data_IF_225925059718
#
_entry.id   IF_225925059718
#
_cell.length_a   1.000
_cell.length_b   1.000
_cell.length_c   1.000
_cell.angle_alpha   90.00
_cell.angle_beta   90.00
_cell.angle_gamma   90.00
#
_symmetry.space_group_name_H-M   'P 1'
#
loop_
_entity.id
_entity.type
_entity.pdbx_description
1 polymer ?
#
# COMPACT_ATOMS: atom_id res chain seq x y z
N UNK A 1 -24.75 5.79 -1.72
CA UNK A 1 -23.59 6.90 -2.78
C UNK A 1 -24.68 8.06 -2.86
N UNK A 2 -23.76 9.37 -3.56
CA UNK A 2 -24.37 10.87 -4.10
C UNK A 2 -24.09 11.79 -2.48
N UNK A 3 -24.86 12.62 -3.11
CA UNK A 3 -23.83 13.86 -2.25
C UNK A 3 -25.08 14.27 -0.80
N UNK A 4 -25.91 13.25 -1.12
CA UNK A 4 -26.92 13.32 0.55
C UNK A 4 -26.59 12.42 1.31
N UNK A 5 -25.21 11.43 1.39
CA UNK A 5 -25.16 10.15 1.94
C UNK A 5 -23.69 10.55 2.30
N UNK A 6 -23.30 11.25 2.76
CA UNK A 6 -22.01 11.13 3.09
C UNK A 6 -21.32 11.94 4.38
N UNK A 7 -20.26 12.42 4.55
CA UNK A 7 -19.63 13.31 5.50
C UNK A 7 -19.76 14.67 5.46
N UNK A 8 -20.54 15.69 5.74
CA UNK A 8 -20.74 17.14 5.61
C UNK A 8 -20.01 17.68 7.07
N UNK A 9 -19.27 18.36 6.81
CA UNK A 9 -18.37 19.07 8.31
C UNK A 9 -18.67 20.98 7.41
N UNK A 10 -18.97 21.77 8.80
CA UNK A 10 -18.50 22.83 8.31
C UNK A 10 -16.97 23.94 9.05
N UNK A 11 -15.93 23.97 9.09
CA UNK A 11 -15.35 24.13 9.55
C UNK A 11 -15.13 25.64 9.75
N UNK A 12 -14.73 26.00 10.71
CA UNK A 12 -14.40 27.27 10.72
C UNK A 12 -13.25 27.50 11.51
N UNK A 13 -12.52 28.91 10.56
CA UNK A 13 -11.72 29.76 11.07
C UNK A 13 -11.80 31.26 11.55
N UNK A 14 -11.37 31.95 12.20
CA UNK A 14 -11.18 33.39 12.10
C UNK A 14 -10.09 34.16 11.65
N UNK A 15 -10.07 34.93 11.10
CA UNK A 15 -8.50 36.25 10.69
C UNK A 15 -7.70 36.22 11.55
N UNK A 16 -7.93 36.35 12.73
CA UNK A 16 -6.75 36.35 13.78
C UNK A 16 -6.17 34.87 14.28
N UNK A 17 -6.52 33.91 13.73
CA UNK A 17 -5.87 32.81 13.66
C UNK A 17 -4.96 32.37 12.58
N UNK A 18 -4.98 33.67 11.53
CA UNK A 18 -4.32 33.17 10.45
C UNK A 18 -2.61 33.56 10.18
N UNK A 19 -1.80 32.71 9.94
CA UNK A 19 -0.33 32.74 10.35
C UNK A 19 0.01 33.00 8.89
N UNK A 20 0.65 33.63 7.85
CA UNK A 20 1.17 33.91 6.82
C UNK A 20 3.14 33.17 6.74
N UNK A 21 3.22 33.87 7.96
CA UNK A 21 4.67 33.32 8.59
C UNK A 21 4.71 31.65 8.12
N UNK A 22 4.18 30.97 8.87
CA UNK A 22 4.33 29.85 9.36
C UNK A 22 3.28 28.95 8.32
N UNK A 23 2.38 28.97 8.11
CA UNK A 23 1.15 28.09 7.23
C UNK A 23 1.61 28.97 5.66
N UNK A 24 2.44 29.70 5.30
CA UNK A 24 2.49 30.36 3.83
C UNK A 24 1.23 31.01 3.35
N UNK A 25 1.64 31.07 2.39
CA UNK A 25 0.25 32.56 1.60
C UNK A 25 -1.08 31.55 1.66
N UNK A 26 -1.21 30.63 1.17
CA UNK A 26 -2.48 29.85 1.14
C UNK A 26 -3.15 29.60 2.22
N UNK A 27 -4.09 30.10 3.00
CA UNK A 27 -5.05 29.71 4.05
C UNK A 27 -5.81 28.18 3.56
N UNK A 28 -6.24 27.96 4.48
CA UNK A 28 -7.35 26.35 4.59
C UNK A 28 -6.93 25.64 5.16
N UNK A 29 -8.22 24.70 5.59
CA UNK A 29 -7.73 23.31 6.09
C UNK A 29 -7.41 22.02 5.53
N UNK A 30 -6.17 21.24 5.96
CA UNK A 30 -5.70 20.51 5.02
C UNK A 30 -6.37 19.25 5.67
N UNK A 31 -7.07 18.36 4.22
CA UNK A 31 -7.71 16.94 4.09
C UNK A 31 -7.07 16.09 3.77
N UNK A 32 -6.51 15.01 4.52
CA UNK A 32 -6.54 13.67 3.71
C UNK A 32 -7.28 12.49 4.09
N UNK A 33 -7.45 11.70 3.07
CA UNK A 33 -8.19 10.87 2.71
C UNK A 33 -7.14 9.36 2.94
N UNK A 34 -7.23 8.49 3.72
CA UNK A 34 -6.41 6.91 4.36
C UNK A 34 -7.09 6.00 5.10
N UNK A 35 -6.06 4.87 4.54
CA UNK A 35 -6.90 3.65 5.30
C UNK A 35 -6.81 3.38 6.79
N UNK A 36 -8.10 3.33 7.33
CA UNK A 36 -8.15 3.56 8.32
C UNK A 36 -7.35 2.94 9.58
N UNK A 37 -6.29 1.96 8.93
CA UNK A 37 -5.16 1.56 9.78
C UNK A 37 -4.09 1.74 10.17
N UNK A 38 -3.73 2.78 9.01
CA UNK A 38 -2.62 4.27 8.44
C UNK A 38 -2.61 5.21 10.01
N UNK A 39 -1.39 5.79 10.13
CA UNK A 39 -1.52 7.11 10.46
C UNK A 39 -1.45 8.32 9.54
N UNK A 40 -2.13 9.33 9.82
CA UNK A 40 -2.19 10.29 9.24
C UNK A 40 -0.87 10.91 8.91
N UNK A 41 -0.35 11.22 7.48
CA UNK A 41 0.98 11.86 7.43
C UNK A 41 0.62 12.93 6.50
N UNK A 42 0.33 14.07 7.08
CA UNK A 42 -0.43 15.50 6.36
C UNK A 42 0.60 16.10 6.13
N UNK A 43 2.12 15.79 5.74
CA UNK A 43 3.54 16.12 4.97
C UNK A 43 3.42 15.70 3.55
N UNK A 44 3.43 14.06 4.11
CA UNK A 44 3.05 13.82 2.27
C UNK A 44 2.13 14.08 1.53
N UNK A 45 0.97 14.02 1.92
CA UNK A 45 -0.41 14.01 0.81
C UNK A 45 -1.24 14.79 1.81
N UNK A 46 -1.43 15.58 0.89
CA UNK A 46 -3.46 16.05 1.52
C UNK A 46 -3.73 17.33 0.20
N UNK A 47 -5.04 17.03 0.07
CA UNK A 47 -5.88 18.04 -0.34
C UNK A 47 -5.97 19.54 0.62
N UNK A 48 -6.45 20.30 -0.42
CA UNK A 48 -6.51 21.87 1.06
C UNK A 48 -7.89 22.20 0.48
N UNK A 49 -8.63 22.06 1.93
CA UNK A 49 -9.96 23.12 1.89
C UNK A 49 -9.88 24.51 2.01
N UNK A 50 -10.07 25.66 1.07
CA UNK A 50 -9.64 27.27 1.09
C UNK A 50 -11.02 27.51 1.96
N UNK A 51 -10.71 28.79 2.68
CA UNK A 51 -11.12 29.50 3.21
C UNK A 51 -12.66 30.11 2.52
N UNK A 52 -13.62 30.13 2.95
CA UNK A 52 -14.79 31.00 2.34
C UNK A 52 -15.41 30.62 0.90
N UNK A 53 -15.19 28.90 0.89
CA UNK A 53 -15.71 28.08 -0.05
C UNK A 53 -16.21 26.94 0.16
N UNK A 54 -17.02 25.79 -0.61
CA UNK A 54 -17.48 24.84 -0.47
C UNK A 54 -17.06 24.17 -1.21
N UNK A 55 -16.31 22.87 -0.63
CA UNK A 55 -15.86 21.63 -1.20
C UNK A 55 -16.69 20.61 -1.07
N UNK A 56 -17.00 20.10 -2.43
CA UNK A 56 -17.31 18.61 -3.23
C UNK A 56 -16.27 17.86 -3.07
N UNK A 57 -16.30 16.89 -2.35
CA UNK A 57 -15.57 15.55 -2.38
C UNK A 57 -15.82 14.71 -2.75
N UNK A 58 -16.07 14.02 -3.79
CA UNK A 58 -16.74 12.62 -4.80
C UNK A 58 -14.99 11.45 -4.45
N UNK A 59 -15.10 10.57 -3.60
CA UNK A 59 -14.51 9.62 -3.25
C UNK A 59 -14.62 7.83 -3.83
N UNK A 60 -13.85 7.79 -4.94
CA UNK A 60 -13.80 6.65 -5.68
C UNK A 60 -12.85 5.61 -4.60
N UNK A 61 -13.02 3.95 -4.38
CA UNK A 61 -12.22 3.52 -3.15
C UNK A 61 -11.69 2.45 -4.70
N UNK A 62 -10.20 2.60 -4.57
CA UNK A 62 -9.54 1.59 -5.39
C UNK A 62 -9.10 0.62 -4.72
N UNK A 63 -9.32 -1.08 -4.90
CA UNK A 63 -9.24 -1.98 -4.04
C UNK A 63 -8.10 -2.98 -5.26
N UNK A 64 -6.93 -3.54 -4.72
CA UNK A 64 -6.04 -4.34 -5.22
C UNK A 64 -6.27 -5.40 -4.05
N UNK A 65 -6.60 -6.44 -4.85
CA UNK A 65 -6.44 -7.94 -3.66
C UNK A 65 -5.48 -8.84 -4.50
N UNK A 66 -4.82 -10.08 -4.39
CA UNK A 66 -4.03 -10.89 -4.66
C UNK A 66 -4.59 -12.19 -4.22
N UNK A 67 -4.79 -13.05 -5.72
CA UNK A 67 -5.44 -14.09 -5.09
C UNK A 67 -4.97 -15.47 -4.02
N UNK A 68 -5.10 -16.51 -3.39
CA UNK A 68 -4.61 -17.26 -2.78
C UNK A 68 -3.42 -18.06 -3.30
N UNK A 69 -3.68 -18.69 -4.56
CA UNK A 69 -2.30 -19.45 -5.17
C UNK A 69 -1.49 -18.43 -5.80
N UNK A 70 -1.43 -17.52 -5.33
CA UNK A 70 -0.27 -16.89 -5.05
C UNK A 70 0.83 -17.04 -3.99
N UNK A 71 0.20 -17.70 -2.53
CA UNK A 71 0.50 -17.70 -1.61
C UNK A 71 2.18 -18.19 -1.45
N UNK A 72 2.21 -19.42 -2.43
CA UNK A 72 3.35 -20.55 -2.15
C UNK A 72 4.28 -19.27 -2.73
N UNK A 73 4.10 -18.56 -3.87
CA UNK A 73 5.28 -17.77 -4.51
C UNK A 73 5.88 -16.81 -2.99
N UNK A 74 7.29 -16.58 -2.98
CA UNK A 74 8.26 -15.82 -2.09
C UNK A 74 7.52 -14.34 -2.33
N UNK A 75 7.55 -13.64 -1.24
CA UNK A 75 7.46 -11.85 -1.18
C UNK A 75 8.05 -11.17 -2.32
N UNK A 76 9.26 -11.62 -2.60
CA UNK A 76 10.21 -10.69 -3.34
C UNK A 76 10.39 -11.52 -5.05
N UNK A 77 8.96 -12.41 -4.94
CA UNK A 77 8.45 -13.13 -6.68
C UNK A 77 7.60 -12.17 -7.00
N UNK A 78 6.78 -12.07 -5.65
CA UNK A 78 5.24 -11.15 -6.03
C UNK A 78 5.68 -9.99 -5.66
N UNK A 79 6.53 -9.34 -5.02
CA UNK A 79 6.40 -8.39 -4.76
C UNK A 79 5.48 -7.27 -4.03
N UNK A 80 4.93 -8.15 -2.81
CA UNK A 80 3.89 -8.01 -1.91
C UNK A 80 4.20 -8.60 -0.66
N UNK A 81 3.77 -8.19 0.24
CA UNK A 81 3.33 -9.33 1.45
C UNK A 81 2.07 -9.49 1.89
N UNK A 82 1.67 -10.46 2.47
CA UNK A 82 0.50 -10.65 2.76
C UNK A 82 0.81 -10.39 4.43
N UNK A 83 -1.06 -10.32 5.01
CA UNK A 83 -0.77 -9.91 6.20
C UNK A 83 -0.09 -10.78 7.59
N UNK A 84 0.00 -12.30 7.44
CA UNK A 84 0.23 -12.93 7.66
C UNK A 84 1.85 -13.31 7.81
N UNK A 85 2.86 -12.37 7.03
CA UNK A 85 3.88 -12.88 6.49
C UNK A 85 5.00 -11.68 7.46
N UNK A 86 4.19 -10.36 7.37
CA UNK A 86 5.37 -9.50 7.79
C UNK A 86 4.81 -8.58 8.76
N UNK A 87 5.08 -8.68 10.51
CA UNK A 87 4.43 -8.11 11.49
C UNK A 87 5.38 -6.58 11.44
N UNK A 88 4.75 -6.15 12.14
CA UNK A 88 5.14 -4.55 12.56
C UNK A 88 5.73 -4.58 13.98
N UNK A 89 6.24 -3.84 14.85
CA UNK A 89 6.19 -3.42 16.49
C UNK A 89 5.47 -2.70 17.08
N UNK A 90 4.90 -1.42 15.91
CA UNK A 90 3.88 -0.33 16.93
C UNK A 90 2.77 -0.76 16.38
N UNK A 91 2.47 -1.32 15.49
CA UNK A 91 1.20 -1.46 14.52
C UNK A 91 0.36 -2.84 13.98
N UNK A 92 -0.82 -3.04 14.39
CA UNK A 92 -1.56 -4.20 14.13
C UNK A 92 -0.96 -5.02 12.54
N UNK A 93 -1.75 -4.22 11.96
CA UNK A 93 -1.87 -4.32 10.30
C UNK A 93 -0.87 -3.78 9.68
N UNK A 94 0.01 -4.52 8.53
CA UNK A 94 1.06 -4.09 8.24
C UNK A 94 0.05 -3.50 6.66
N UNK A 95 0.66 -2.38 6.47
CA UNK A 95 1.06 -1.33 5.44
C UNK A 95 1.92 -0.90 5.22
N UNK A 96 2.59 -0.24 3.65
CA UNK A 96 3.71 -0.25 3.09
C UNK A 96 4.03 1.33 3.91
N UNK A 97 2.92 2.39 4.16
CA UNK A 97 3.27 3.22 4.84
C UNK A 97 3.66 3.16 6.18
N UNK A 98 2.64 1.97 7.19
CA UNK A 98 3.20 2.03 8.23
C UNK A 98 4.56 1.52 9.01
N UNK A 99 5.19 0.40 7.66
CA UNK A 99 6.01 -0.29 7.75
C UNK A 99 7.51 1.20 7.24
N UNK A 100 7.81 1.75 6.15
CA UNK A 100 8.07 2.95 6.11
C UNK A 100 8.32 4.12 7.50
N UNK A 101 7.39 4.39 8.08
CA UNK A 101 7.26 4.65 9.48
C UNK A 101 7.89 4.57 10.38
N UNK A 102 7.73 3.09 11.12
CA UNK A 102 8.51 2.48 11.70
C UNK A 102 10.13 1.84 11.35
N UNK A 103 10.14 1.94 10.10
CA UNK A 103 11.95 2.23 9.43
C UNK A 103 12.67 3.36 10.10
N UNK A 104 11.92 4.58 9.86
CA UNK A 104 12.11 5.87 9.77
C UNK A 104 12.22 6.31 11.66
N UNK A 105 11.34 5.84 12.18
CA UNK A 105 11.51 5.89 13.58
C UNK A 105 12.82 5.24 13.82
N UNK A 106 13.05 3.83 13.68
CA UNK A 106 14.31 2.79 14.33
C UNK A 106 15.42 3.91 13.61
N UNK A 107 15.36 4.18 12.55
CA UNK A 107 16.61 5.28 11.83
C UNK A 107 16.76 6.06 12.11
N UNK A 108 15.99 7.26 12.65
CA UNK A 108 16.08 8.41 13.47
C UNK A 108 16.42 8.03 15.29
N UNK A 109 16.23 7.29 15.69
CA UNK A 109 16.39 6.54 17.17
C UNK A 109 18.02 6.08 16.81
N UNK A 110 18.38 5.50 16.03
CA UNK A 110 19.71 5.25 15.76
C UNK A 110 20.56 6.36 15.47
N UNK A 111 19.93 7.02 14.54
CA UNK A 111 21.00 8.42 14.53
C UNK A 111 21.27 9.74 15.09
N UNK A 112 20.05 9.49 16.06
CA UNK A 112 19.62 10.76 16.84
C UNK A 112 19.41 10.29 17.93
N UNK A 113 19.33 8.94 18.85
CA UNK A 113 19.03 9.04 19.73
C UNK A 113 17.71 9.45 20.37
N UNK A 114 16.60 9.83 19.48
CA UNK A 114 14.92 10.00 20.07
C UNK A 114 14.58 10.31 18.85
N UNK A 115 13.43 10.20 19.03
CA UNK A 115 12.06 10.11 17.96
C UNK A 115 11.78 11.33 17.63
N UNK A 116 10.87 11.53 16.71
CA UNK A 116 9.88 13.04 16.47
C UNK A 116 8.46 12.56 17.54
N UNK A 117 7.84 13.37 17.76
CA UNK A 117 6.66 13.22 18.62
C UNK A 117 5.58 12.99 18.10
N UNK A 118 5.63 12.76 16.57
CA UNK A 118 4.80 12.15 15.70
C UNK A 118 5.19 10.16 15.31
N UNK A 119 6.21 10.62 15.70
CA UNK A 119 6.68 8.82 15.30
C UNK A 119 6.63 7.54 16.40
N UNK A 120 6.20 6.59 15.70
CA UNK A 120 5.50 5.65 16.79
C UNK A 120 7.24 5.33 17.93
N UNK A 121 6.72 4.76 19.02
CA UNK A 121 7.53 4.32 19.99
C UNK A 121 7.16 3.82 21.08
N UNK A 122 8.07 3.16 22.00
CA UNK A 122 7.63 2.64 23.42
C UNK A 122 7.61 3.88 24.71
N UNK A 123 7.15 3.81 25.34
CA UNK A 123 6.54 4.95 26.39
C UNK A 123 8.38 5.55 26.96
N UNK A 124 9.56 4.74 27.41
CA UNK A 124 10.62 4.84 27.67
C UNK A 124 11.45 5.60 26.56
N UNK A 125 11.46 5.78 25.33
CA UNK A 125 11.83 6.50 24.23
C UNK A 125 11.68 8.44 24.21
N UNK A 126 13.02 9.01 24.34
CA UNK A 126 13.32 10.06 24.50
C UNK A 126 12.75 10.71 23.00
N UNK A 127 11.65 11.97 23.61
CA UNK A 127 10.94 12.91 21.96
C UNK A 127 12.70 13.81 21.86
N UNK A 128 12.24 13.77 20.31
CA UNK A 128 13.02 15.05 19.85
C UNK A 128 12.80 16.38 19.98
N UNK A 129 14.33 16.81 20.98
CA UNK A 129 13.72 18.57 21.39
C UNK A 129 13.89 19.60 19.96
N UNK A 130 13.51 20.42 20.33
CA UNK A 130 14.49 21.80 18.73
C UNK A 130 15.31 20.99 18.46
N UNK A 131 16.69 21.79 19.95
CA UNK A 131 17.80 21.52 19.09
C UNK A 131 18.40 20.21 18.45
N UNK A 132 17.40 18.97 18.57
CA UNK A 132 18.06 17.63 17.43
C UNK A 132 16.87 17.93 16.12
N UNK A 133 16.42 18.92 15.87
CA UNK A 133 15.78 19.24 14.19
C UNK A 133 16.74 18.95 13.54
N UNK A 134 17.49 19.79 13.41
CA UNK A 134 18.52 19.76 12.42
C UNK A 134 18.94 18.01 11.97
N UNK A 135 19.22 17.26 13.00
CA UNK A 135 19.58 15.69 13.30
C UNK A 135 18.20 15.04 12.93
N UNK A 136 17.19 14.96 12.96
CA UNK A 136 15.90 14.51 12.57
C UNK A 136 15.49 14.22 11.10
N UNK A 137 15.56 15.73 10.61
CA UNK A 137 15.46 15.71 9.08
C UNK A 137 16.62 15.66 8.60
N UNK A 138 17.92 16.04 8.73
CA UNK A 138 18.87 15.02 8.02
C UNK A 138 18.43 13.59 8.08
N UNK A 139 18.55 12.75 9.27
CA UNK A 139 18.39 11.21 9.06
C UNK A 139 17.19 11.12 8.55
N UNK A 140 15.88 11.63 8.28
CA UNK A 140 15.11 11.34 6.81
C UNK A 140 15.87 11.53 5.61
N UNK A 141 16.25 12.45 5.36
CA UNK A 141 16.99 12.60 4.02
C UNK A 141 17.85 11.76 3.85
N UNK A 142 19.11 11.39 4.65
CA UNK A 142 19.97 9.82 4.58
C UNK A 142 19.32 8.85 4.31
N UNK A 143 18.33 8.50 4.93
CA UNK A 143 17.23 7.45 4.41
C UNK A 143 17.09 6.98 3.47
N UNK A 144 16.55 8.08 2.82
CA UNK A 144 15.53 8.44 1.75
C UNK A 144 16.66 7.94 0.87
N UNK A 145 18.12 8.86 0.51
CA UNK A 145 19.18 8.43 -0.20
C UNK A 145 19.80 7.59 0.10
N UNK A 146 19.51 6.57 0.47
CA UNK A 146 20.52 5.27 1.30
C UNK A 146 19.23 4.11 0.34
N UNK A 147 17.86 4.54 0.22
CA UNK A 147 17.05 3.51 -0.04
C UNK A 147 16.64 3.87 -1.81
N UNK A 148 17.36 5.08 -2.56
CA UNK A 148 17.34 5.10 -3.32
C UNK A 148 19.01 4.33 -4.40
N UNK A 149 20.21 4.89 -3.55
CA UNK A 149 21.51 4.04 -3.74
C UNK A 149 20.77 2.14 -3.72
N UNK A 150 20.31 1.78 -2.54
CA UNK A 150 19.97 0.36 -2.99
C UNK A 150 19.27 -0.25 -3.75
N UNK A 151 18.26 0.51 -4.07
CA UNK A 151 17.41 0.62 -5.52
C UNK A 151 18.15 0.17 -6.61
N UNK A 152 19.01 1.12 -6.85
CA UNK A 152 20.22 1.06 -8.31
C UNK A 152 21.07 0.00 -7.70
N UNK A 153 21.85 0.14 -6.65
CA UNK A 153 22.97 -1.18 -6.91
C UNK A 153 22.46 -2.48 -6.40
N UNK A 154 21.62 -2.73 -5.99
CA UNK A 154 21.40 -3.93 -5.96
C UNK A 154 22.49 -4.91 -4.53
N UNK A 155 23.41 -3.74 -3.83
CA UNK A 155 24.12 -4.03 -2.88
C UNK A 155 23.29 -4.86 -1.65
N UNK A 156 23.00 -5.96 -1.66
CA UNK A 156 22.56 -6.63 -0.34
C UNK A 156 23.36 -6.86 0.87
N UNK A 157 23.32 -5.69 1.54
CA UNK A 157 24.46 -5.46 2.51
C UNK A 157 23.41 -4.27 3.93
N UNK A 158 22.92 -3.92 3.11
CA UNK A 158 22.33 -2.79 4.35
C UNK A 158 20.74 -3.78 4.84
N UNK A 159 20.90 -4.20 5.83
CA UNK A 159 19.31 -4.80 7.06
C UNK A 159 18.27 -4.43 6.27
N UNK A 160 18.35 -5.64 6.16
CA UNK A 160 16.58 -6.22 5.42
C UNK A 160 15.70 -5.81 6.42
N UNK A 161 15.59 -5.15 7.43
CA UNK A 161 15.08 -4.07 8.50
C UNK A 161 14.22 -3.33 7.85
N UNK A 162 14.28 -2.94 7.33
CA UNK A 162 13.82 -1.79 5.84
C UNK A 162 13.15 -2.19 4.95
N UNK A 163 13.19 -3.45 4.62
CA UNK A 163 12.51 -3.96 2.98
C UNK A 163 10.63 -4.12 3.28
N UNK A 164 10.12 -2.97 3.05
CA UNK A 164 8.87 -2.42 2.81
C UNK A 164 8.32 -2.60 1.62
N UNK A 165 8.00 -4.04 1.47
CA UNK A 165 7.03 -4.03 -0.06
C UNK A 165 5.22 -3.31 0.30
N UNK A 166 4.78 -3.19 -0.59
CA UNK A 166 3.26 -3.19 -0.83
C UNK A 166 2.62 -4.28 0.06
N UNK A 167 1.42 -3.92 0.51
CA UNK A 167 0.70 -5.40 0.83
C UNK A 167 -0.23 -5.68 -0.13
N UNK A 168 -0.11 -7.21 -0.29
CA UNK A 168 -1.15 -8.18 -1.18
C UNK A 168 -2.25 -7.68 -1.30
N UNK A 169 -3.06 -6.71 -0.16
CA UNK A 169 -4.40 -6.47 -0.17
C UNK A 169 -3.98 -4.83 0.62
N UNK A 170 -4.70 -4.07 -0.67
CA UNK A 170 -4.58 -2.29 -0.49
C UNK A 170 -5.62 -2.34 -0.61
N UNK A 171 -6.14 -0.97 -0.22
CA UNK A 171 -7.38 0.07 -0.76
C UNK A 171 -6.93 1.33 -0.22
N UNK A 172 -6.98 2.03 -1.77
CA UNK A 172 -6.56 3.55 -1.93
C UNK A 172 -7.91 4.60 -2.37
N UNK A 173 -7.80 5.52 -1.92
CA UNK A 173 -9.00 6.47 -2.04
C UNK A 173 -8.65 7.94 -3.07
N UNK A 174 -9.35 7.91 -4.45
CA UNK A 174 -9.00 8.84 -5.56
C UNK A 174 -10.38 9.66 -5.09
N UNK A 175 -9.82 10.58 -5.27
CA UNK A 175 -10.72 11.94 -4.55
C UNK A 175 -10.96 12.59 -6.21
N UNK A 176 -12.25 13.15 -6.54
CA UNK A 176 -12.50 14.32 -7.48
C UNK A 176 -13.06 15.32 -6.68
N UNK A 177 -12.30 16.47 -6.76
CA UNK A 177 -12.81 17.58 -6.30
C UNK A 177 -13.76 18.95 -6.95
N UNK A 178 -14.93 19.29 -6.38
CA UNK A 178 -15.53 20.51 -7.17
C UNK A 178 -15.88 21.59 -6.25
N UNK A 179 -15.66 22.93 -6.22
CA UNK A 179 -15.18 23.72 -5.49
C UNK A 179 -16.68 25.14 -6.09
N UNK A 180 -16.62 25.80 -5.01
CA UNK A 180 -17.54 26.66 -5.20
C UNK A 180 -17.67 27.72 -4.60
N UNK A 181 -17.74 29.55 -4.82
CA UNK A 181 -18.21 30.40 -3.52
C UNK A 181 -18.86 29.92 -2.47
N UNK A 182 -18.73 29.95 -0.88
CA UNK A 182 -19.77 29.83 0.13
C UNK A 182 -19.80 31.12 0.61
N UNK A 183 -21.06 31.80 0.06
CA UNK A 183 -21.07 33.22 0.79
C UNK A 183 -21.97 32.52 2.11
N UNK A 184 -21.91 32.44 3.06
CA UNK A 184 -21.99 31.95 3.99
C UNK A 184 -23.06 33.39 5.49
N UNK A 185 -22.93 34.84 4.64
CA UNK A 185 -23.55 35.71 5.04
C UNK A 185 -24.73 35.30 4.35
N UNK A 186 -25.38 35.49 3.43
CA UNK A 186 -26.48 34.96 2.96
C UNK A 186 -27.27 33.82 4.12
N UNK A 187 -26.39 32.56 4.00
CA UNK A 187 -27.32 31.35 4.42
C UNK A 187 -27.85 32.27 6.45
N UNK A 188 -26.68 32.73 6.56
CA UNK A 188 -27.25 33.22 8.27
C UNK A 188 -28.10 34.43 8.32
N UNK A 189 -28.61 34.97 7.08
CA UNK A 189 -29.40 36.10 7.13
C UNK A 189 -30.76 34.99 6.73
N UNK A 190 -30.60 34.45 6.14
CA UNK A 190 -32.29 33.64 6.20
C UNK A 190 -32.13 32.55 6.96
N UNK A 191 -31.64 31.96 8.10
CA UNK A 191 -31.26 31.48 9.03
C UNK A 191 -31.98 32.56 10.68
N UNK A 192 -32.02 33.75 10.40
CA UNK A 192 -32.07 35.14 10.74
C UNK A 192 -31.60 34.57 12.39
N UNK A 193 -30.31 34.82 12.03
CA UNK A 193 -29.46 34.80 13.16
C UNK A 193 -29.14 35.36 13.55
N UNK A 194 -29.11 36.51 14.48
CA UNK A 194 -28.60 37.78 15.09
C UNK A 194 -27.62 37.87 15.86
N UNK A 195 -26.33 36.46 15.59
CA UNK A 195 -25.27 36.91 16.20
C UNK A 195 -24.41 36.98 14.96
N UNK A 196 -23.33 38.05 15.47
CA UNK A 196 -22.49 38.53 14.67
C UNK A 196 -20.76 38.09 14.47
N UNK A 197 -20.27 37.11 13.82
CA UNK A 197 -19.15 36.69 13.97
C UNK A 197 -18.12 37.45 13.25
N UNK A 198 -17.73 37.98 13.79
CA UNK A 198 -16.55 39.42 13.43
C UNK A 198 -15.40 38.55 12.62
N UNK A 199 -14.78 38.56 11.35
CA UNK A 199 -13.63 38.34 10.88
C UNK A 199 -13.87 36.70 11.03
N UNK A 200 -14.72 35.86 10.99
CA UNK A 200 -15.07 34.37 10.62
C UNK A 200 -14.97 34.16 8.96
N UNK A 201 -14.27 33.40 8.73
CA UNK A 201 -13.79 32.30 7.36
C UNK A 201 -13.80 30.89 7.51
N UNK A 202 -15.82 30.74 7.31
CA UNK A 202 -16.03 29.48 6.99
C UNK A 202 -15.57 28.63 6.27
N UNK A 203 -15.39 27.29 5.70
CA UNK A 203 -15.58 26.37 4.75
C UNK A 203 -16.34 25.60 5.05
N UNK A 204 -16.81 25.07 3.82
CA UNK A 204 -17.92 23.79 3.66
C UNK A 204 -17.47 22.71 3.25
N UNK A 205 -16.88 21.36 3.87
CA UNK A 205 -16.57 20.13 3.40
C UNK A 205 -17.91 18.98 2.90
N UNK A 206 -17.86 18.20 2.01
CA UNK A 206 -18.97 17.34 1.92
C UNK A 206 -18.39 15.85 0.89
N UNK A 207 -18.25 15.02 1.78
CA UNK A 207 -17.62 14.24 1.50
C UNK A 207 -18.19 13.13 1.14
N UNK A 208 -18.27 12.33 -0.14
CA UNK A 208 -19.71 10.91 -0.68
C UNK A 208 -18.58 10.97 -1.29
N UNK A 209 -19.26 9.12 -1.31
CA UNK A 209 -18.65 7.97 -2.10
C UNK A 209 -19.53 8.43 -3.51
N UNK A 210 -18.57 8.42 -4.74
CA UNK A 210 -19.12 8.45 -6.02
C UNK A 210 -20.37 7.24 -6.56
N UNK A 211 -19.96 6.64 -6.33
CA UNK A 211 -20.78 4.79 -6.42
C UNK A 211 -21.34 4.05 -5.22
N UNK A 212 -22.18 3.54 -5.77
CA UNK A 212 -22.53 2.36 -4.27
C UNK A 212 -21.60 1.41 -4.53
N UNK A 213 -21.04 0.56 -5.42
CA UNK A 213 -20.09 0.11 -5.43
C UNK A 213 -18.96 0.32 -5.95
N UNK A 214 -17.53 -0.74 -5.85
CA UNK A 214 -16.24 -0.77 -6.07
C UNK A 214 -15.50 -1.60 -6.95
N UNK A 215 -15.21 -1.45 -7.84
CA UNK A 215 -14.35 -2.44 -8.57
C UNK A 215 -13.12 -2.47 -7.88
N UNK A 216 -13.06 -3.79 -7.27
CA UNK A 216 -11.99 -4.64 -6.92
C UNK A 216 -10.85 -5.50 -8.04
N UNK A 217 -9.52 -4.93 -8.17
CA UNK A 217 -8.71 -5.51 -9.37
C UNK A 217 -7.77 -6.61 -8.51
N UNK A 218 -8.05 -8.45 -9.17
CA UNK A 218 -7.37 -9.10 -8.02
C UNK A 218 -5.99 -9.08 -9.12
N UNK A 219 -4.71 -9.66 -8.40
CA UNK A 219 -4.09 -10.06 -9.36
C UNK A 219 -3.98 -11.36 -8.84
N UNK A 220 -3.99 -12.70 -10.18
CA UNK A 220 -3.81 -13.48 -10.74
C UNK A 220 -2.60 -14.45 -11.12
N UNK A 221 -2.04 -15.54 -10.92
CA UNK A 221 -0.85 -16.43 -11.43
C UNK A 221 -1.21 -16.07 -12.99
N UNK A 222 -0.41 -15.58 -13.98
CA UNK A 222 -0.72 -15.89 -15.39
C UNK A 222 -0.38 -17.58 -16.07
N UNK A 223 0.03 -18.35 -15.47
CA UNK A 223 0.48 -19.22 -16.12
C UNK A 223 0.24 -19.88 -14.97
N UNK A 224 -0.29 -21.43 -14.57
CA UNK A 224 -0.46 -21.91 -13.27
C UNK A 224 0.27 -23.24 -14.23
N UNK A 225 0.78 -24.16 -12.98
CA UNK A 225 1.45 -25.55 -13.33
C UNK A 225 0.15 -26.53 -14.62
N UNK A 226 -0.65 -26.58 -14.18
CA UNK A 226 -1.28 -26.97 -14.72
C UNK A 226 -1.79 -26.18 -16.31
N UNK A 227 -2.31 -25.44 -16.39
CA UNK A 227 -1.68 -24.39 -17.74
C UNK A 227 -0.70 -24.61 -18.44
N UNK A 228 0.48 -24.79 -18.19
CA UNK A 228 1.92 -25.35 -18.69
C UNK A 228 1.57 -26.84 -19.33
N UNK A 229 1.28 -27.94 -18.46
CA UNK A 229 1.20 -29.27 -18.54
C UNK A 229 0.26 -29.48 -19.96
N UNK A 230 -1.21 -28.15 -19.27
CA UNK A 230 -2.11 -28.56 -20.58
C UNK A 230 -1.99 -28.32 -21.99
N UNK A 231 -0.80 -26.98 -22.18
CA UNK A 231 -0.54 -26.38 -23.15
C UNK A 231 1.01 -26.99 -23.81
N UNK A 232 1.71 -28.15 -23.15
CA UNK A 232 2.50 -28.99 -23.67
C UNK A 232 1.41 -30.38 -24.09
N UNK A 233 0.80 -30.68 -23.48
CA UNK A 233 -0.16 -32.03 -23.83
C UNK A 233 -0.75 -31.83 -24.89
N UNK A 234 -1.47 -30.48 -25.26
CA UNK A 234 -2.53 -30.19 -26.27
C UNK A 234 -1.14 -29.89 -27.69
N UNK A 235 -0.11 -29.29 -27.34
CA UNK A 235 0.99 -29.19 -28.59
C UNK A 235 0.89 -30.79 -28.85
N UNK A 236 2.09 -31.64 -28.35
CA UNK A 236 2.61 -32.92 -28.40
C UNK A 236 1.36 -34.00 -29.03
N UNK A 237 0.05 -33.73 -28.45
CA UNK A 237 -1.05 -34.89 -29.18
C UNK A 237 -1.31 -34.25 -30.34
N UNK A 238 -1.68 -32.68 -30.68
CA UNK A 238 -1.91 -32.09 -32.05
C UNK A 238 -0.99 -32.73 -32.93
N UNK A 239 0.50 -32.46 -32.70
CA UNK A 239 1.89 -32.76 -34.00
C UNK A 239 2.33 -33.22 -33.74
N UNK A 240 2.10 -34.15 -32.27
CA UNK A 240 2.77 -35.93 -32.79
C UNK A 240 2.10 -36.84 -32.31
N UNK A 241 0.79 -36.64 -31.80
CA UNK A 241 -0.33 -37.78 -31.45
C UNK A 241 -0.17 -38.64 -30.38
N UNK A 242 0.91 -38.08 -29.84
CA UNK A 242 0.97 -38.60 -28.71
C UNK A 242 0.46 -38.46 -27.26
N UNK A 243 0.28 -38.91 -26.57
CA UNK A 243 -0.91 -39.19 -25.26
C UNK A 243 -0.21 -39.38 -23.70
N UNK A 244 -0.22 -39.26 -23.25
CA UNK A 244 -0.17 -39.94 -21.88
C UNK A 244 -0.35 -41.32 -21.65
N UNK A 245 -0.92 -41.81 -22.24
CA UNK A 245 -0.84 -43.64 -22.03
C UNK A 245 -0.12 -43.91 -23.02
N UNK A 246 0.67 -43.10 -24.39
CA UNK A 246 1.45 -42.97 -25.16
C UNK A 246 2.92 -43.46 -24.26
N UNK A 247 2.83 -42.58 -23.68
CA UNK A 247 4.12 -42.12 -22.83
C UNK A 247 4.05 -43.49 -21.51
N UNK A 248 3.21 -43.73 -20.72
CA UNK A 248 3.06 -45.22 -20.42
C UNK A 248 3.48 -46.31 -21.13
N UNK A 249 2.90 -46.80 -21.77
CA UNK A 249 2.80 -47.98 -22.81
C UNK A 249 4.70 -47.80 -23.47
N UNK A 250 5.63 -46.67 -23.68
CA UNK A 250 6.75 -46.56 -23.90
C UNK A 250 7.22 -47.13 -22.35
N UNK A 251 7.27 -46.65 -21.58
CA UNK A 251 8.07 -47.00 -20.11
C UNK A 251 7.71 -48.21 -19.82
N UNK A 252 6.83 -48.43 -19.74
CA UNK A 252 6.17 -50.38 -19.99
C UNK A 252 7.48 -50.85 -20.69
N UNK A 253 7.22 -50.72 -21.49
CA UNK A 253 7.98 -51.58 -22.62
C UNK A 253 9.25 -51.09 -22.97
N UNK A 254 10.30 -50.12 -22.25
CA UNK A 254 11.72 -49.72 -21.82
C UNK A 254 11.83 -50.68 -20.54
N UNK A 255 11.15 -50.43 -19.36
CA UNK A 255 10.98 -51.38 -18.25
C UNK A 255 10.98 -52.90 -18.23
N UNK A 256 10.46 -53.08 -19.14
CA UNK A 256 9.91 -54.75 -19.26
C UNK A 256 11.68 -55.44 -19.84
N UNK A 257 11.83 -55.12 -20.77
CA UNK A 257 13.13 -54.77 -21.96
C UNK A 257 14.21 -54.67 -21.22
N UNK A 258 14.64 -53.62 -20.25
CA UNK A 258 15.62 -53.48 -19.58
C UNK A 258 15.54 -54.67 -18.38
N UNK A 259 14.37 -55.20 -18.12
CA UNK A 259 14.28 -56.43 -16.54
C UNK A 259 14.60 -57.15 -17.13
N UNK A 260 14.00 -57.83 -18.39
CA UNK A 260 14.68 -58.80 -19.21
C UNK A 260 15.80 -59.28 -19.67
N UNK A 261 16.34 -58.19 -19.98
CA UNK A 261 17.58 -58.28 -20.52
C UNK A 261 18.69 -58.11 -19.57
N UNK A 262 18.52 -57.92 -18.08
CA UNK A 262 19.26 -57.97 -17.10
C UNK A 262 18.91 -59.34 -16.66
N UNK A 263 17.83 -59.33 -16.41
CA UNK A 263 17.75 -61.40 -16.29
C UNK A 263 18.35 -61.79 -16.77
N UNK A 264 18.39 -61.56 -18.38
CA UNK A 264 19.24 -62.62 -19.07
C UNK A 264 20.56 -62.69 -18.59
N UNK A 265 21.39 -61.25 -18.46
CA UNK A 265 23.09 -61.28 -18.02
C UNK A 265 23.01 -61.39 -17.11
N UNK A 266 22.09 -61.33 -16.37
CA UNK A 266 22.66 -62.43 -14.26
C UNK A 266 22.43 -63.95 -15.10
N UNK A 267 21.99 -64.43 -15.73
CA UNK A 267 21.59 -65.90 -16.13
C UNK A 267 22.85 -66.35 -16.62
N UNK A 268 23.45 -65.62 -17.64
CA UNK A 268 24.60 -65.75 -18.32
C UNK A 268 25.93 -65.78 -17.51
N UNK A 269 25.94 -65.34 -16.42
CA UNK A 269 26.84 -65.33 -15.34
C UNK A 269 27.28 -66.31 -14.45
N UNK A 270 26.15 -66.98 -14.20
CA UNK A 270 26.01 -68.38 -13.41
C UNK A 270 26.35 -69.10 -13.86
N UNK A 271 26.97 -69.58 -15.59
CA UNK A 271 27.44 -70.41 -16.09
C UNK A 271 28.63 -70.21 -16.77
N UNK A 272 29.75 -69.70 -15.94
CA UNK A 272 30.84 -69.31 -16.41
C UNK A 272 31.59 -69.90 -15.06
#
# INVERSE_FOLDING_TARGET
AGARSGLFVLLRSYERNLDYICKGPVQGFKILLHHPAEIPQLSKEYFRVPLLQEVLVSVRPNMITTSVGLLDYTPNRRQCFFASERYLRFFKVYTQRNCELECLANYTLKACGCVRFSMPRVDETAICGHRQMTCYNKAEHDLLHEQYLNGITKNISSTHECECLPACTSIKYDAEISQASFDWSLLLNAFKSSTEYPGMCPARLAIFFKENQFITTERSELYGPTDFLANCGGLLGLFMGVSLLSFVEILYHITLRLCCNLRKNASSKDTS
#
